data_IF_349595897933
#
_entry.id   IF_349595897933
#
_cell.length_a   1.000
_cell.length_b   1.000
_cell.length_c   1.000
_cell.angle_alpha   90.00
_cell.angle_beta   90.00
_cell.angle_gamma   90.00
#
_symmetry.space_group_name_H-M   'P 1'
#
loop_
_entity.id
_entity.type
_entity.pdbx_description
1 polymer ?
#
# COMPACT_ATOMS: atom_id res chain seq x y z
N UNK A 1 -9.09 8.60 2.90
CA UNK A 1 -8.92 7.19 1.87
C UNK A 1 -9.75 6.54 2.41
N UNK A 2 -10.06 5.59 1.29
CA UNK A 2 -10.93 4.63 1.82
C UNK A 2 -10.52 3.65 2.76
N UNK A 3 -11.39 2.31 3.13
CA UNK A 3 -11.01 1.48 4.18
C UNK A 3 -9.83 0.79 4.16
N UNK A 4 -9.65 0.02 2.64
CA UNK A 4 -8.94 -0.38 2.37
C UNK A 4 -7.12 0.38 2.22
N UNK A 5 -6.89 1.45 1.56
CA UNK A 5 -6.09 2.65 1.53
C UNK A 5 -5.50 2.31 3.24
N UNK A 6 -6.58 2.82 3.79
CA UNK A 6 -6.26 3.02 5.33
C UNK A 6 -5.34 1.27 5.77
N UNK A 7 -5.97 0.92 5.66
CA UNK A 7 -5.17 -0.60 6.29
C UNK A 7 -4.09 -0.43 5.27
N UNK A 8 -3.80 -0.42 4.13
CA UNK A 8 -2.39 -0.63 3.34
C UNK A 8 -1.42 0.10 4.25
N UNK A 9 -1.93 1.80 4.18
CA UNK A 9 -0.69 2.42 5.12
C UNK A 9 -0.57 2.49 6.36
N UNK A 10 -1.38 1.13 7.45
CA UNK A 10 -1.19 0.74 8.33
C UNK A 10 0.00 -0.49 8.27
N UNK A 11 -0.51 -1.52 7.02
CA UNK A 11 0.57 -2.41 6.81
C UNK A 11 1.59 -1.81 6.62
N UNK A 12 2.39 -0.88 5.96
CA UNK A 12 3.24 -0.66 5.54
C UNK A 12 3.74 0.28 6.28
N UNK A 13 3.77 0.60 7.73
CA UNK A 13 4.12 1.15 8.60
C UNK A 13 4.58 0.26 9.22
N UNK A 14 3.81 -0.72 9.76
CA UNK A 14 4.58 -1.70 10.02
C UNK A 14 5.31 -2.53 10.01
N UNK A 15 5.47 -2.52 8.11
CA UNK A 15 6.72 -3.10 7.82
C UNK A 15 6.49 -2.83 5.56
N UNK A 16 8.15 -2.25 5.87
CA UNK A 16 8.33 -2.03 4.22
C UNK A 16 7.81 -3.53 3.80
N UNK A 17 7.25 -3.17 2.30
CA UNK A 17 6.73 -4.42 1.23
C UNK A 17 6.88 -4.31 0.29
N UNK A 18 7.21 -4.86 -0.73
CA UNK A 18 7.22 -4.76 -2.48
C UNK A 18 5.65 -4.94 -2.89
N UNK A 19 5.26 -4.43 -4.33
CA UNK A 19 4.07 -3.95 -4.45
C UNK A 19 3.47 -5.60 -4.38
N UNK A 20 3.96 -6.16 -5.36
CA UNK A 20 3.27 -7.68 -4.85
C UNK A 20 2.86 -8.02 -3.97
N UNK A 21 3.95 -7.72 -2.99
CA UNK A 21 3.72 -8.27 -1.71
C UNK A 21 2.18 -7.88 -1.08
N UNK A 22 2.16 -6.69 -1.22
CA UNK A 22 0.83 -5.50 -0.90
C UNK A 22 -0.26 -6.32 -1.37
N UNK A 23 -0.35 -6.70 -3.05
CA UNK A 23 -1.22 -7.26 -3.37
C UNK A 23 -1.67 -8.73 -3.12
N UNK A 24 -0.80 -9.40 -2.62
CA UNK A 24 -0.78 -11.14 -2.11
C UNK A 24 -1.62 -11.01 -1.06
N UNK A 25 -1.35 -9.59 0.10
CA UNK A 25 -1.92 -9.50 1.00
C UNK A 25 -3.67 -9.56 1.30
N UNK A 26 -4.21 -8.91 -0.33
CA UNK A 26 -5.30 -9.02 -0.41
C UNK A 26 -6.07 -9.56 -1.22
N UNK A 27 -6.17 -10.91 -1.10
CA UNK A 27 -6.30 -11.53 -2.39
C UNK A 27 -7.94 -12.13 -2.78
N UNK A 28 -8.85 -11.45 -1.76
CA UNK A 28 -9.97 -11.25 -1.88
C UNK A 28 -10.96 -9.79 -2.40
N UNK A 29 -9.85 -9.10 -2.39
CA UNK A 29 -10.41 -7.25 -3.06
C UNK A 29 -9.92 -7.99 -4.02
N UNK A 30 -11.41 -7.18 -5.17
CA UNK A 30 -11.54 -6.76 -6.85
C UNK A 30 -10.41 -6.10 -7.04
N UNK A 31 -9.72 -6.63 -7.94
CA UNK A 31 -8.18 -6.06 -8.47
C UNK A 31 -8.75 -4.10 -8.60
N UNK A 32 -9.72 -3.66 -9.12
CA UNK A 32 -10.34 -2.61 -9.44
C UNK A 32 -10.29 -1.35 -7.93
N UNK A 33 -10.88 -2.13 -7.11
CA UNK A 33 -11.37 -1.61 -5.94
C UNK A 33 -9.11 -1.51 -5.01
N UNK A 34 -8.55 -2.51 -4.89
CA UNK A 34 -7.38 -2.25 -4.37
C UNK A 34 -6.08 -1.27 -5.45
N UNK A 35 -6.43 -1.08 -7.13
CA UNK A 35 -5.99 -0.21 -7.58
C UNK A 35 -6.29 1.43 -7.11
N UNK A 36 -7.93 1.22 -7.18
CA UNK A 36 -8.29 2.63 -6.72
C UNK A 36 -7.93 2.87 -4.86
N UNK A 37 -8.01 2.28 -4.58
CA UNK A 37 -7.08 2.10 -3.09
C UNK A 37 -5.63 2.65 -2.85
N UNK A 38 -4.95 1.75 -3.80
CA UNK A 38 -3.45 1.92 -3.67
C UNK A 38 -3.13 3.83 -4.25
N UNK A 39 -3.61 3.88 -5.42
CA UNK A 39 -3.94 5.63 -5.96
C UNK A 39 -4.29 5.91 -5.21
N UNK A 40 -4.99 5.81 -4.36
CA UNK A 40 -5.42 7.07 -2.95
C UNK A 40 -4.38 6.83 -1.97
N UNK A 41 -3.46 6.09 -1.54
CA UNK A 41 -2.15 6.00 -0.85
C UNK A 41 -1.00 6.40 -1.49
N UNK A 42 -0.80 6.79 -2.62
CA UNK A 42 -0.03 7.44 -3.53
C UNK A 42 -0.55 8.41 -3.39
N UNK A 43 -1.68 8.94 -3.76
CA UNK A 43 -2.17 10.40 -4.12
C UNK A 43 -1.76 11.12 -2.38
N UNK A 44 -1.73 10.49 -1.44
CA UNK A 44 -1.34 11.13 -0.14
C UNK A 44 -0.08 11.69 0.17
N UNK A 45 1.03 11.10 -0.63
CA UNK A 45 1.87 11.59 -0.61
C UNK A 45 3.28 11.35 0.34
N UNK A 46 2.50 10.36 1.41
CA UNK A 46 3.28 9.77 2.17
C UNK A 46 4.57 8.17 2.17
N UNK A 47 4.32 7.93 0.81
CA UNK A 47 4.90 6.92 0.61
C UNK A 47 6.50 7.23 -0.29
N UNK A 48 7.35 6.34 0.31
CA UNK A 48 8.83 6.08 0.46
C UNK A 48 8.62 4.80 -0.52
N UNK A 49 10.02 5.12 -0.94
CA UNK A 49 10.41 3.71 -1.52
C UNK A 49 11.95 3.47 -1.35
N UNK A 50 12.52 2.24 -1.00
CA UNK A 50 13.70 2.16 -0.58
C UNK A 50 14.48 1.71 -2.25
N UNK A 51 15.48 1.77 -1.63
CA UNK A 51 16.68 1.11 -2.99
C UNK A 51 16.14 -0.40 -3.50
N UNK A 52 15.53 -0.89 -2.56
CA UNK A 52 15.58 -2.48 -3.25
C UNK A 52 13.98 -2.48 -3.95
N UNK A 53 13.61 -1.45 -3.78
CA UNK A 53 12.14 -1.19 -4.38
C UNK A 53 11.29 -1.42 -3.35
N UNK A 54 11.14 -1.71 -2.05
CA UNK A 54 9.98 -1.80 -1.25
C UNK A 54 9.37 -0.37 -0.62
N UNK A 55 8.44 -0.39 -0.84
CA UNK A 55 7.35 0.94 -0.39
C UNK A 55 7.30 1.01 1.46
N UNK A 56 7.59 2.09 1.64
CA UNK A 56 7.46 2.19 3.17
C UNK A 56 6.86 3.49 3.67
N UNK A 57 6.15 3.50 4.37
CA UNK A 57 5.58 5.18 5.73
C UNK A 57 6.48 5.24 6.23
N UNK A 58 7.14 6.55 6.15
CA UNK A 58 7.62 7.38 7.23
C UNK A 58 6.81 7.32 8.61
N UNK A 59 8.03 6.80 10.08
CA UNK A 59 6.15 7.24 11.19
C UNK A 59 6.20 8.88 11.49
#
# INVERSE_FOLDING_TARGET
>A
MSPLAVRMVDELRATPRYFAEVVEAHPDVAWRDFLKAWGEVRAAGVLGREDDGRYHIAS
#
